data_IF_630121880096
#
_entry.id   IF_630121880096
#
_cell.length_a   1.000
_cell.length_b   1.000
_cell.length_c   1.000
_cell.angle_alpha   90.00
_cell.angle_beta   90.00
_cell.angle_gamma   90.00
#
_symmetry.space_group_name_H-M   'P 1'
#
loop_
_entity.id
_entity.type
_entity.pdbx_description
1 polymer ?
#
# COMPACT_ATOMS: atom_id res chain seq x y z
N UNK A 1 6.42 -18.20 18.48
CA UNK A 1 7.42 -19.62 18.88
C UNK A 1 6.55 -19.78 19.93
N UNK A 2 7.34 -21.38 20.04
CA UNK A 2 6.08 -22.57 20.70
C UNK A 2 7.07 -23.24 21.53
N UNK A 3 7.24 -23.38 22.67
CA UNK A 3 7.96 -23.94 23.76
C UNK A 3 8.40 -25.61 23.72
N UNK A 4 8.94 -26.06 24.03
CA UNK A 4 8.74 -27.71 24.80
C UNK A 4 7.66 -27.72 25.72
N UNK A 5 7.81 -27.11 26.63
CA UNK A 5 6.67 -27.33 27.46
C UNK A 5 5.62 -27.03 26.90
N UNK A 6 4.72 -26.40 26.16
CA UNK A 6 3.84 -26.59 25.54
C UNK A 6 3.42 -24.70 25.23
N UNK A 7 4.02 -23.88 25.84
CA UNK A 7 3.65 -22.55 25.70
C UNK A 7 3.54 -21.83 24.67
N UNK A 8 2.95 -21.06 24.02
CA UNK A 8 3.20 -20.39 22.88
C UNK A 8 3.58 -18.16 23.41
N UNK A 9 4.52 -17.95 22.63
CA UNK A 9 4.93 -16.92 23.04
C UNK A 9 5.32 -15.92 21.64
N UNK A 10 4.78 -15.30 21.74
CA UNK A 10 4.95 -13.99 20.74
C UNK A 10 5.60 -12.49 21.43
N UNK A 11 6.18 -12.38 20.40
CA UNK A 11 7.58 -11.16 20.97
C UNK A 11 7.19 -10.02 20.04
N UNK A 12 6.70 -8.83 20.24
CA UNK A 12 6.38 -7.55 18.99
C UNK A 12 6.13 -5.96 19.96
N UNK A 13 5.95 -5.06 19.06
CA UNK A 13 5.57 -4.25 19.56
C UNK A 13 4.35 -3.50 19.31
N UNK A 14 4.25 -2.11 19.76
CA UNK A 14 2.75 -1.48 19.92
C UNK A 14 2.90 0.14 19.95
N UNK A 15 2.22 0.80 19.08
CA UNK A 15 2.06 2.44 19.26
C UNK A 15 4.15 2.76 18.41
N UNK A 16 4.54 2.12 17.59
CA UNK A 16 5.10 2.29 16.84
C UNK A 16 5.06 3.86 15.72
N UNK A 17 4.95 4.74 16.92
CA UNK A 17 5.41 6.30 16.93
C UNK A 17 6.44 7.39 17.01
N UNK A 18 6.94 7.83 15.73
CA UNK A 18 8.09 9.05 16.16
C UNK A 18 9.33 8.15 16.63
N UNK A 19 9.42 6.88 16.25
CA UNK A 19 10.94 6.31 16.85
C UNK A 19 11.56 5.03 15.26
N UNK A 20 12.30 4.61 16.05
CA UNK A 20 12.74 3.42 14.52
C UNK A 20 11.93 1.94 14.65
N UNK A 21 11.47 1.57 13.70
CA UNK A 21 11.29 -0.22 13.75
C UNK A 21 12.22 -1.52 14.63
N UNK A 22 11.23 -2.20 15.91
CA UNK A 22 12.38 -2.75 16.17
C UNK A 22 11.82 -4.47 15.26
N UNK A 23 13.55 -4.63 14.85
CA UNK A 23 13.44 -6.02 14.78
C UNK A 23 14.19 -6.90 16.05
N UNK A 24 14.22 -8.07 16.15
CA UNK A 24 14.99 -9.13 16.97
C UNK A 24 16.23 -9.52 16.62
N UNK A 25 17.35 -9.07 17.43
CA UNK A 25 18.71 -9.89 16.67
C UNK A 25 18.99 -11.40 18.39
N UNK A 26 18.80 -12.43 17.47
CA UNK A 26 18.78 -13.95 18.20
C UNK A 26 20.53 -14.26 18.84
N UNK A 27 20.87 -13.95 19.99
CA UNK A 27 21.75 -14.78 20.23
C UNK A 27 22.07 -16.58 20.35
N UNK A 28 21.94 -17.06 19.79
CA UNK A 28 21.84 -18.50 19.63
C UNK A 28 22.51 -19.63 20.79
N UNK A 29 24.13 -19.04 21.40
CA UNK A 29 24.45 -19.19 22.57
C UNK A 29 23.98 -19.06 23.52
N UNK A 30 22.97 -18.25 23.94
CA UNK A 30 22.44 -17.96 25.10
C UNK A 30 21.16 -17.43 25.12
N UNK A 31 20.28 -17.78 23.82
CA UNK A 31 18.63 -17.89 23.86
C UNK A 31 18.00 -16.82 24.15
N UNK A 32 18.78 -15.67 23.57
CA UNK A 32 18.52 -14.00 24.07
C UNK A 32 18.03 -13.31 23.11
N UNK A 33 17.34 -13.05 22.94
CA UNK A 33 16.77 -11.83 21.73
C UNK A 33 17.05 -10.54 22.39
N UNK A 34 17.62 -9.80 21.26
CA UNK A 34 17.95 -8.44 21.78
C UNK A 34 17.16 -7.27 20.56
N UNK A 35 16.63 -6.22 21.19
CA UNK A 35 16.46 -4.96 20.50
C UNK A 35 16.56 -4.64 19.30
N UNK A 36 16.88 -5.07 17.76
CA UNK A 36 17.68 -3.97 16.67
C UNK A 36 16.71 -2.96 16.25
N UNK A 37 17.30 -2.10 16.38
CA UNK A 37 16.14 -0.51 15.84
C UNK A 37 16.85 -0.62 14.30
N UNK A 38 15.59 -0.31 13.35
CA UNK A 38 16.45 0.12 11.90
C UNK A 38 17.51 1.45 11.73
N UNK A 39 18.07 1.38 11.26
CA UNK A 39 19.15 2.36 11.29
C UNK A 39 18.15 3.75 10.33
N UNK A 40 18.80 4.78 10.37
CA UNK A 40 18.95 6.02 9.05
C UNK A 40 20.06 5.43 8.20
N UNK A 41 20.36 6.46 7.36
CA UNK A 41 21.15 6.65 6.18
C UNK A 41 22.52 7.09 6.52
N UNK A 42 22.50 7.91 7.88
CA UNK A 42 23.65 7.84 8.85
C UNK A 42 24.21 6.83 10.02
N UNK A 43 23.39 5.27 9.60
CA UNK A 43 23.69 4.57 10.82
C UNK A 43 23.20 5.01 12.14
N UNK A 44 22.17 6.07 12.39
CA UNK A 44 21.36 6.53 14.26
C UNK A 44 20.38 5.70 13.75
N UNK A 45 19.92 5.42 14.99
CA UNK A 45 18.56 4.57 15.42
C UNK A 45 17.24 5.42 15.74
N UNK A 46 17.48 6.56 16.25
CA UNK A 46 16.39 7.72 16.45
C UNK A 46 17.15 8.72 16.91
N UNK A 47 15.88 10.38 16.63
CA UNK A 47 16.73 11.55 16.93
C UNK A 47 15.57 11.98 18.47
N UNK A 48 15.88 11.73 19.53
CA UNK A 48 14.90 11.88 20.64
C UNK A 48 14.76 13.43 21.13
N UNK A 49 13.41 13.81 21.12
CA UNK A 49 13.74 15.34 22.28
C UNK A 49 12.86 15.28 23.51
N UNK A 50 13.56 15.22 24.42
CA UNK A 50 12.46 14.86 25.98
C UNK A 50 11.47 16.22 26.11
N UNK A 51 10.12 15.84 26.21
CA UNK A 51 9.65 14.55 27.17
C UNK A 51 8.88 13.65 25.47
N UNK A 52 9.72 12.31 26.02
CA UNK A 52 9.64 11.67 25.20
C UNK A 52 9.43 9.99 25.72
N UNK A 53 8.91 8.99 24.75
CA UNK A 53 9.05 7.75 25.09
C UNK A 53 9.02 7.09 23.60
N UNK A 54 9.67 5.46 24.17
CA UNK A 54 9.71 5.01 23.03
C UNK A 54 8.56 3.60 22.41
N UNK A 55 8.29 2.97 21.95
CA UNK A 55 6.86 1.68 21.81
C UNK A 55 6.76 1.17 22.77
N UNK A 56 6.50 0.59 22.61
CA UNK A 56 6.21 -0.76 23.82
C UNK A 56 6.56 -2.22 23.69
N UNK A 57 7.50 -2.56 24.00
CA UNK A 57 7.65 -4.09 23.55
C UNK A 57 6.66 -4.73 24.60
N UNK A 58 5.85 -5.44 23.56
CA UNK A 58 4.97 -6.70 23.84
C UNK A 58 5.45 -8.50 23.83
N UNK A 59 5.56 -9.29 25.37
CA UNK A 59 5.39 -10.47 25.24
C UNK A 59 3.93 -11.16 25.87
N UNK A 60 3.05 -11.89 24.76
CA UNK A 60 2.03 -12.42 25.05
C UNK A 60 2.73 -13.87 24.89
N UNK A 61 2.20 -14.80 25.99
CA UNK A 61 2.07 -15.99 26.80
C UNK A 61 0.86 -16.68 26.83
N UNK A 62 0.47 -17.71 26.22
CA UNK A 62 -0.07 -18.68 27.12
C UNK A 62 -0.03 -20.36 26.33
N UNK A 63 -0.65 -20.97 26.93
CA UNK A 63 -0.70 -22.05 26.95
C UNK A 63 -1.58 -23.02 25.82
N UNK A 64 -2.45 -21.95 25.29
CA UNK A 64 -3.61 -22.29 24.10
C UNK A 64 -2.81 -20.87 22.82
N UNK A 65 -2.62 -21.55 21.95
CA UNK A 65 -2.46 -20.68 20.60
C UNK A 65 -3.33 -20.15 20.18
N UNK A 66 -4.76 -20.66 20.70
CA UNK A 66 -6.01 -19.97 20.14
C UNK A 66 -5.80 -18.08 21.24
N UNK A 67 -5.56 -18.32 22.13
CA UNK A 67 -5.19 -16.91 23.42
C UNK A 67 -4.49 -15.70 22.67
N UNK A 68 -3.05 -16.29 21.63
CA UNK A 68 -2.44 -15.32 20.98
C UNK A 68 -3.44 -14.89 20.04
N UNK A 69 -3.79 -15.00 19.25
CA UNK A 69 -4.84 -14.51 18.42
C UNK A 69 -5.77 -13.91 19.33
N UNK A 70 -6.15 -14.58 20.26
CA UNK A 70 -7.39 -13.09 20.73
C UNK A 70 -6.93 -12.20 21.70
N UNK A 71 -5.42 -11.94 22.00
CA UNK A 71 -5.13 -11.16 22.38
C UNK A 71 -5.67 -9.55 21.67
N UNK A 72 -5.93 -8.62 23.06
CA UNK A 72 -6.14 -7.19 22.49
C UNK A 72 -4.55 -6.52 22.89
N UNK A 73 -3.94 -6.85 23.70
CA UNK A 73 -2.63 -6.38 24.28
C UNK A 73 -2.08 -5.12 23.22
N UNK A 74 -1.96 -5.41 21.69
CA UNK A 74 -1.24 -4.35 20.74
C UNK A 74 -1.96 -3.48 21.27
N UNK A 75 -3.28 -3.68 20.59
CA UNK A 75 -4.55 -2.93 20.61
C UNK A 75 -4.29 -1.47 21.83
N UNK A 76 -4.53 -2.20 22.52
CA UNK A 76 -5.01 -1.49 24.02
C UNK A 76 -3.67 -0.61 24.18
N UNK A 77 -2.37 -0.99 23.88
CA UNK A 77 -1.23 -0.29 24.18
C UNK A 77 -0.90 0.95 23.40
N UNK A 78 -2.41 1.45 22.45
CA UNK A 78 -1.99 2.36 21.47
C UNK A 78 -3.38 3.69 22.00
N UNK A 79 -2.75 4.80 21.88
CA UNK A 79 -3.91 6.02 21.80
C UNK A 79 -5.17 6.07 21.54
N UNK A 80 -5.95 6.21 22.15
CA UNK A 80 -7.45 5.99 22.01
C UNK A 80 -7.40 6.73 19.88
N UNK A 81 -8.98 6.48 19.71
CA UNK A 81 -9.15 6.61 18.37
C UNK A 81 -8.86 8.71 18.51
N UNK A 82 -8.30 8.99 17.86
CA UNK A 82 -8.29 10.53 17.63
C UNK A 82 -8.84 11.14 16.39
N UNK A 83 -10.24 10.20 15.79
CA UNK A 83 -10.44 10.81 14.51
C UNK A 83 -11.92 11.13 15.26
N UNK A 84 -12.37 12.36 15.37
CA UNK A 84 -13.63 12.50 15.93
C UNK A 84 -14.45 11.56 15.13
N UNK A 85 -14.86 11.80 14.06
CA UNK A 85 -16.08 11.36 13.07
C UNK A 85 -15.59 9.88 12.06
N UNK A 86 -15.87 9.11 12.73
CA UNK A 86 -16.14 7.65 11.89
C UNK A 86 -16.45 6.94 11.43
N UNK A 87 -17.29 7.96 11.15
CA UNK A 87 -19.28 7.31 10.31
C UNK A 87 -18.62 7.30 8.97
N UNK A 88 -17.38 7.25 7.98
CA UNK A 88 -17.21 7.48 6.58
C UNK A 88 -16.38 6.45 6.59
N UNK A 89 -15.60 5.97 7.89
CA UNK A 89 -14.54 4.64 7.47
C UNK A 89 -15.63 3.11 7.94
N UNK A 90 -15.70 2.43 7.00
CA UNK A 90 -16.15 1.22 6.40
C UNK A 90 -15.67 0.18 6.17
N UNK A 91 -15.58 -1.08 6.26
CA UNK A 91 -14.98 -2.40 5.78
C UNK A 91 -15.34 -2.39 4.52
N UNK A 92 -14.47 -2.81 3.82
CA UNK A 92 -14.77 -2.72 1.96
C UNK A 92 -13.94 -4.16 1.60
N UNK A 93 -15.03 -5.09 0.85
CA UNK A 93 -14.63 -6.08 0.07
C UNK A 93 -14.45 -6.05 -1.40
N UNK A 94 -13.43 -5.86 -1.94
CA UNK A 94 -13.35 -5.52 -3.58
C UNK A 94 -12.54 -6.93 -4.03
N UNK A 95 -12.37 -6.22 -5.78
CA UNK A 95 -12.19 -7.01 -6.40
C UNK A 95 -11.12 -5.96 -7.55
N UNK A 96 -10.34 -6.31 -8.59
CA UNK A 96 -9.61 -5.52 -8.87
C UNK A 96 -8.67 -6.24 -10.24
N UNK A 97 -8.58 -4.89 -11.58
CA UNK A 97 -7.87 -5.31 -12.29
C UNK A 97 -5.88 -4.69 -11.70
N UNK A 98 -5.68 -5.82 -11.12
CA UNK A 98 -4.35 -6.79 -10.44
C UNK A 98 -4.02 -7.47 -10.68
N UNK A 99 -4.31 -8.74 -10.67
CA UNK A 99 -4.05 -10.05 -10.42
C UNK A 99 -3.02 -10.48 -12.13
N UNK A 100 -3.90 -10.13 -13.14
CA UNK A 100 -3.46 -9.97 -14.50
C UNK A 100 -1.76 -9.60 -14.78
N UNK A 101 -1.64 -8.20 -13.72
CA UNK A 101 -0.06 -7.91 -14.37
C UNK A 101 0.99 -8.59 -13.36
N UNK A 102 0.14 -8.42 -11.95
CA UNK A 102 1.26 -9.55 -10.88
C UNK A 102 1.59 -11.25 -11.59
N UNK A 103 0.66 -11.73 -12.39
CA UNK A 103 0.95 -12.43 -12.96
C UNK A 103 1.96 -12.47 -14.60
N UNK A 104 1.95 -11.73 -14.81
CA UNK A 104 2.46 -11.61 -16.45
C UNK A 104 1.09 -11.63 -17.00
N UNK A 105 0.32 -11.24 -17.15
CA UNK A 105 -0.56 -11.92 -18.47
C UNK A 105 -0.95 -10.33 -19.19
N UNK A 106 -0.73 -9.86 -18.15
CA UNK A 106 -1.26 -8.22 -18.98
C UNK A 106 -0.03 -7.16 -18.40
N UNK A 107 -0.02 -5.84 -18.60
CA UNK A 107 0.71 -4.93 -17.92
C UNK A 107 0.15 -3.66 -17.79
N UNK A 108 0.77 -3.06 -16.33
CA UNK A 108 0.94 -1.94 -16.18
C UNK A 108 0.95 -0.50 -17.30
N UNK A 109 2.28 -0.78 -17.86
CA UNK A 109 2.55 -0.11 -19.00
C UNK A 109 1.71 0.44 -19.81
N UNK A 110 1.11 1.36 -20.71
CA UNK A 110 0.81 1.54 -21.83
C UNK A 110 1.22 1.15 -23.23
N UNK A 111 2.45 1.23 -22.66
CA UNK A 111 3.21 0.84 -24.59
C UNK A 111 4.66 0.27 -24.25
N UNK A 112 4.90 -0.19 -24.81
CA UNK A 112 6.06 -1.02 -25.25
C UNK A 112 7.33 -0.11 -26.18
N UNK A 113 6.71 0.77 -26.74
CA UNK A 113 7.75 1.54 -27.72
C UNK A 113 9.07 2.45 -26.80
N UNK A 114 8.49 2.52 -25.77
CA UNK A 114 9.78 3.67 -25.28
C UNK A 114 10.89 2.95 -24.22
N UNK A 115 11.97 3.21 -24.50
CA UNK A 115 12.93 2.90 -23.35
C UNK A 115 12.66 3.62 -22.07
N UNK A 116 12.09 4.73 -22.18
CA UNK A 116 11.91 5.59 -20.90
C UNK A 116 10.89 6.52 -21.18
N UNK A 117 10.43 7.43 -19.90
CA UNK A 117 9.10 8.84 -20.04
C UNK A 117 9.85 9.50 -19.25
N UNK A 118 9.04 11.05 -19.61
CA UNK A 118 9.58 12.05 -19.15
C UNK A 118 8.00 12.28 -18.70
N UNK A 119 7.22 12.30 -18.02
CA UNK A 119 6.14 13.47 -17.31
C UNK A 119 5.94 14.77 -17.41
N UNK A 120 5.09 14.65 -18.46
CA UNK A 120 4.86 16.16 -18.91
C UNK A 120 5.78 16.91 -20.47
N UNK A 121 6.19 15.37 -20.61
CA UNK A 121 6.84 15.73 -21.91
C UNK A 121 6.52 14.45 -23.05
N UNK A 122 6.94 13.20 -22.72
CA UNK A 122 6.13 12.40 -23.52
C UNK A 122 4.83 12.34 -23.54
N UNK A 123 4.51 12.17 -24.85
CA UNK A 123 3.06 12.28 -25.08
C UNK A 123 2.54 11.04 -25.69
N UNK A 124 1.62 10.38 -24.59
CA UNK A 124 0.98 9.34 -24.75
C UNK A 124 0.15 9.06 -25.60
N UNK A 125 -0.53 9.58 -26.07
CA UNK A 125 -1.45 9.61 -27.46
C UNK A 125 -0.79 9.73 -28.86
N UNK A 126 0.93 10.43 -29.00
CA UNK A 126 1.53 9.46 -29.68
C UNK A 126 2.06 8.26 -30.24
N UNK A 127 1.82 7.84 -29.11
CA UNK A 127 2.70 6.44 -28.97
C UNK A 127 1.73 5.31 -29.15
N UNK A 128 1.80 4.07 -29.21
CA UNK A 128 1.32 2.62 -30.00
C UNK A 128 1.00 1.94 -28.31
N UNK A 129 -0.56 1.88 -28.11
CA UNK A 129 -0.87 1.28 -27.06
C UNK A 129 -0.04 -0.82 -27.17
N UNK A 130 0.52 -1.13 -26.15
CA UNK A 130 0.85 -2.40 -26.32
C UNK A 130 -0.85 -3.26 -26.47
N UNK A 131 -0.71 -4.52 -26.47
CA UNK A 131 -1.74 -5.05 -26.77
C UNK A 131 -2.15 -5.99 -25.63
N UNK A 132 -1.12 -5.18 -24.20
CA UNK A 132 -1.19 -5.97 -22.30
C UNK A 132 -1.60 -4.87 -21.54
N UNK A 133 -2.07 -3.64 -21.72
CA UNK A 133 -2.27 -3.11 -21.24
C UNK A 133 -3.83 -3.42 -20.38
N UNK A 134 -3.80 -3.39 -18.69
CA UNK A 134 -4.80 -3.96 -18.13
C UNK A 134 -6.02 -2.55 -17.69
N UNK A 135 -5.95 -1.78 -17.28
CA UNK A 135 -6.16 -0.30 -17.20
C UNK A 135 -6.91 0.38 -18.13
N UNK A 136 -7.82 0.27 -18.96
CA UNK A 136 -8.39 0.53 -19.81
C UNK A 136 -10.02 0.21 -19.81
N UNK A 137 -10.72 1.92 -20.11
CA UNK A 137 -12.66 1.92 -20.31
C UNK A 137 -12.84 0.56 -19.55
N UNK A 138 -12.75 -0.28 -21.48
CA UNK A 138 -13.86 -1.27 -21.43
C UNK A 138 -13.71 -2.39 -20.37
N UNK A 139 -12.30 -2.99 -20.38
CA UNK A 139 -11.90 -4.01 -18.91
C UNK A 139 -12.80 -3.58 -17.76
N UNK A 140 -12.11 -2.79 -17.45
CA UNK A 140 -12.64 -2.01 -16.30
C UNK A 140 -14.03 -1.57 -15.84
N UNK A 141 -14.45 -1.31 -17.06
CA UNK A 141 -16.26 -1.33 -16.68
C UNK A 141 -17.24 -2.64 -16.70
N UNK A 142 -16.23 -4.04 -17.08
CA UNK A 142 -16.66 -5.49 -17.32
C UNK A 142 -16.38 -5.71 -15.69
N UNK A 143 -15.10 -5.07 -14.74
CA UNK A 143 -15.00 -5.92 -13.41
C UNK A 143 -15.84 -5.17 -12.86
N UNK A 144 -16.20 -3.73 -13.29
CA UNK A 144 -17.07 -2.71 -12.22
C UNK A 144 -18.86 -3.84 -12.37
N UNK A 145 -19.42 -4.16 -13.71
CA UNK A 145 -20.11 -4.85 -13.59
C UNK A 145 -19.98 -5.94 -13.06
N UNK A 146 -19.19 -6.98 -12.66
CA UNK A 146 -18.97 -7.99 -11.83
C UNK A 146 -19.06 -7.85 -10.74
N UNK A 147 -18.42 -6.89 -10.22
CA UNK A 147 -18.52 -5.93 -8.57
C UNK A 147 -20.02 -5.86 -8.38
N UNK A 148 -20.78 -5.17 -8.88
CA UNK A 148 -22.02 -4.74 -8.73
C UNK A 148 -23.12 -6.24 -9.11
N UNK A 149 -23.10 -6.79 -9.61
CA UNK A 149 -23.90 -8.24 -9.90
C UNK A 149 -23.58 -9.32 -8.54
N UNK A 150 -22.34 -9.16 -7.50
CA UNK A 150 -21.66 -9.84 -6.88
C UNK A 150 -21.62 -9.37 -5.26
N UNK A 151 -22.41 -8.38 -5.16
CA UNK A 151 -22.45 -7.48 -3.86
C UNK A 151 -20.81 -7.39 -3.59
N UNK A 152 -20.21 -6.89 -4.33
CA UNK A 152 -18.60 -6.55 -3.55
C UNK A 152 -18.83 -4.37 -3.65
N UNK A 153 -17.94 -4.19 -2.87
CA UNK A 153 -18.29 -2.47 -2.33
C UNK A 153 -17.32 -1.41 -3.54
N UNK A 154 -16.39 -2.19 -4.10
CA UNK A 154 -15.23 -1.82 -4.87
C UNK A 154 -14.34 -2.05 -5.70
N UNK A 155 -13.40 -1.72 -6.88
CA UNK A 155 -12.72 -2.15 -7.52
C UNK A 155 -11.79 -1.44 -7.43
N UNK A 156 -10.36 -1.64 -7.67
CA UNK A 156 -9.03 -1.22 -7.44
C UNK A 156 -8.49 -1.32 -8.91
N UNK A 157 -8.22 -0.85 -9.24
CA UNK A 157 -7.28 -0.47 -10.64
C UNK A 157 -6.20 -0.18 -10.92
N UNK A 158 -5.14 -0.79 -10.46
CA UNK A 158 -3.84 -0.67 -11.35
C UNK A 158 -2.98 -0.30 -13.04
N UNK A 159 -2.41 0.68 -12.83
CA UNK A 159 -1.41 0.91 -14.15
C UNK A 159 -2.81 2.19 -14.69
N UNK A 160 -3.65 2.53 -13.99
CA UNK A 160 -4.65 3.75 -14.43
C UNK A 160 -3.47 5.32 -15.22
N UNK A 161 -2.60 5.37 -14.57
CA UNK A 161 -2.05 6.62 -14.63
C UNK A 161 -0.32 6.79 -15.09
N UNK A 162 -0.41 7.92 -16.09
CA UNK A 162 1.11 8.04 -16.75
C UNK A 162 2.13 8.10 -16.10
N UNK A 163 3.27 6.72 -16.44
CA UNK A 163 4.76 6.46 -15.99
C UNK A 163 5.55 4.96 -15.86
N UNK A 164 3.95 4.14 -15.84
CA UNK A 164 4.40 2.29 -15.48
C UNK A 164 5.69 2.02 -16.37
N UNK A 165 5.63 2.51 -17.92
CA UNK A 165 6.89 2.34 -18.46
C UNK A 165 8.48 2.26 -17.57
N UNK A 166 8.51 2.69 -16.28
CA UNK A 166 9.59 2.78 -15.80
C UNK A 166 9.78 2.90 -14.38
N UNK A 167 8.27 2.68 -13.77
CA UNK A 167 8.26 2.14 -12.79
C UNK A 167 9.07 1.17 -11.63
N UNK A 168 9.73 0.44 -12.04
CA UNK A 168 10.49 -0.77 -11.59
C UNK A 168 12.04 -1.20 -11.51
N UNK A 169 12.88 -0.62 -10.05
CA UNK A 169 14.36 -0.55 -10.05
C UNK A 169 15.01 0.55 -10.63
N UNK A 170 14.31 1.62 -11.21
CA UNK A 170 15.24 2.68 -11.50
C UNK A 170 15.84 3.85 -10.83
N UNK A 171 15.26 3.81 -9.41
CA UNK A 171 15.40 4.73 -8.25
C UNK A 171 15.09 6.11 -9.05
N UNK A 172 14.31 6.16 -9.73
CA UNK A 172 13.46 7.39 -10.52
C UNK A 172 12.41 8.44 -9.56
N UNK A 173 12.94 10.16 -9.35
CA UNK A 173 12.47 10.66 -8.50
C UNK A 173 11.07 11.06 -9.35
N UNK A 174 11.32 11.55 -10.11
CA UNK A 174 9.70 12.27 -10.73
C UNK A 174 8.97 10.47 -11.48
N UNK A 175 8.52 10.05 -10.91
CA UNK A 175 8.02 8.71 -11.37
C UNK A 175 6.66 8.67 -11.83
N UNK A 176 6.24 9.27 -10.81
CA UNK A 176 4.91 9.65 -10.81
C UNK A 176 3.80 11.04 -10.37
N UNK A 177 3.09 11.41 -11.38
CA UNK A 177 1.99 12.72 -10.55
C UNK A 177 0.87 12.62 -9.89
N UNK A 178 0.54 11.18 -10.04
CA UNK A 178 -0.81 10.30 -9.61
C UNK A 178 -2.40 10.67 -9.93
N UNK A 179 -2.17 11.96 -10.88
CA UNK A 179 -3.25 12.73 -11.01
C UNK A 179 -3.80 12.34 -13.00
N UNK A 180 -3.12 12.51 -13.77
CA UNK A 180 -2.33 12.24 -15.41
C UNK A 180 -2.72 10.48 -15.58
N UNK A 181 -4.09 10.43 -15.92
CA UNK A 181 -4.61 8.85 -16.82
C UNK A 181 -4.02 8.82 -17.72
N UNK A 182 -3.69 7.25 -18.37
CA UNK A 182 -3.12 7.01 -19.76
C UNK A 182 -4.65 6.99 -20.76
N UNK A 183 -3.94 7.35 -21.98
CA UNK A 183 -4.88 7.93 -23.15
C UNK A 183 -6.24 6.65 -23.43
N UNK A 184 -6.36 5.19 -22.65
CA UNK A 184 -7.48 4.46 -22.84
C UNK A 184 -8.12 4.25 -21.12
N UNK A 185 -7.61 4.91 -20.30
CA UNK A 185 -8.33 5.59 -18.60
C UNK A 185 -8.91 6.63 -18.92
N UNK A 186 -10.57 6.86 -19.01
CA UNK A 186 -11.15 7.83 -18.74
C UNK A 186 -11.68 8.02 -17.15
N UNK A 187 -10.68 8.90 -16.68
CA UNK A 187 -11.00 8.76 -14.82
C UNK A 187 -12.70 9.27 -14.44
N UNK A 188 -13.77 10.27 -15.27
CA UNK A 188 -14.66 10.48 -15.06
C UNK A 188 -15.74 9.38 -15.40
N UNK A 189 -15.75 9.06 -16.47
CA UNK A 189 -16.51 8.04 -17.25
C UNK A 189 -16.53 6.58 -16.37
N UNK A 190 -15.42 6.54 -15.90
CA UNK A 190 -15.15 5.05 -15.01
C UNK A 190 -15.87 5.44 -13.45
N UNK A 191 -15.28 6.78 -13.34
CA UNK A 191 -16.10 7.70 -11.97
C UNK A 191 -18.01 7.10 -11.67
N UNK A 192 -17.78 7.62 -13.11
CA UNK A 192 -19.58 7.91 -13.18
C UNK A 192 -20.13 6.42 -13.25
N UNK A 193 -19.58 5.58 -14.16
CA UNK A 193 -20.01 4.38 -14.37
C UNK A 193 -20.44 3.51 -13.39
N UNK A 194 -18.98 3.37 -12.38
CA UNK A 194 -18.79 2.46 -10.80
C UNK A 194 -20.52 3.36 -10.06
N UNK A 195 -20.46 4.86 -10.23
CA UNK A 195 -21.18 5.23 -9.19
C UNK A 195 -22.85 5.09 -9.29
N UNK A 196 -23.22 4.78 -10.90
CA UNK A 196 -24.22 4.48 -11.44
C UNK A 196 -24.81 2.86 -11.01
N UNK A 197 -23.63 2.21 -10.99
CA UNK A 197 -23.91 0.67 -10.62
C UNK A 197 -23.31 0.28 -8.77
N UNK A 198 -23.09 1.23 -7.92
CA UNK A 198 -23.23 1.16 -6.50
C UNK A 198 -21.76 0.96 -6.36
N UNK A 199 -20.83 0.53 -7.21
CA UNK A 199 -19.34 0.54 -6.76
C UNK A 199 -18.54 1.67 -6.69
N UNK A 200 -17.35 1.72 -6.10
CA UNK A 200 -16.67 2.60 -5.39
C UNK A 200 -15.37 2.06 -6.22
N UNK A 201 -14.39 3.35 -7.07
CA UNK A 201 -13.05 2.58 -7.28
C UNK A 201 -12.08 3.21 -6.12
N UNK A 202 -11.24 2.13 -6.16
CA UNK A 202 -9.91 2.65 -4.93
C UNK A 202 -8.87 2.73 -5.46
N UNK A 203 -8.97 3.62 -4.67
CA UNK A 203 -7.29 4.40 -5.88
C UNK A 203 -5.90 3.99 -5.91
N UNK A 204 -5.08 4.03 -6.62
CA UNK A 204 -3.70 3.60 -6.47
C UNK A 204 -2.29 3.86 -6.61
N UNK A 205 -1.93 4.57 -5.45
CA UNK A 205 -1.03 5.56 -5.29
C UNK A 205 0.88 4.11 -5.09
N UNK A 206 1.04 3.48 -6.37
CA UNK A 206 2.66 3.12 -6.21
C UNK A 206 3.61 4.09 -6.55
N UNK A 207 4.81 4.04 -5.35
CA UNK A 207 5.51 5.17 -5.25
C UNK A 207 6.99 5.12 -5.81
N UNK A 208 7.05 3.76 -5.89
CA UNK A 208 8.30 3.10 -6.14
C UNK A 208 9.77 3.44 -5.73
N UNK A 209 9.38 3.75 -4.46
CA UNK A 209 10.00 4.26 -3.38
C UNK A 209 10.17 5.72 -3.48
N UNK A 210 9.83 6.37 -4.21
CA UNK A 210 10.58 7.96 -4.15
C UNK A 210 9.19 8.31 -3.46
N UNK A 211 9.33 8.37 -2.01
CA UNK A 211 8.64 9.02 -0.97
C UNK A 211 8.68 10.68 -1.58
N UNK A 212 9.63 11.50 -1.42
CA UNK A 212 9.66 12.85 -1.34
C UNK A 212 8.66 13.37 -2.77
N UNK A 213 8.78 12.19 -3.67
CA UNK A 213 7.68 12.84 -5.07
C UNK A 213 6.88 12.64 -4.19
N UNK A 214 6.05 11.62 -3.82
CA UNK A 214 4.75 11.09 -3.82
C UNK A 214 4.03 12.30 -2.62
N UNK A 215 4.86 12.83 -1.84
CA UNK A 215 4.52 14.35 -0.67
C UNK A 215 4.67 15.38 -1.61
N UNK A 216 5.63 16.22 -2.72
CA UNK A 216 4.89 17.02 -3.05
C UNK A 216 3.39 17.11 -4.25
N UNK A 217 2.74 15.57 -4.04
CA UNK A 217 1.67 15.95 -5.33
C UNK A 217 0.70 15.00 -4.40
N UNK A 218 0.54 15.20 -2.88
CA UNK A 218 -0.29 14.41 -2.22
C UNK A 218 -1.19 15.25 -1.94
N UNK A 219 -1.26 16.48 -1.47
CA UNK A 219 -2.83 17.25 -1.55
C UNK A 219 -3.16 16.94 -3.03
N UNK A 220 -2.81 17.27 -3.83
CA UNK A 220 -3.31 17.36 -5.43
C UNK A 220 -3.95 16.33 -5.72
N UNK A 221 -3.32 14.70 -4.89
CA UNK A 221 -3.57 13.13 -5.73
C UNK A 221 -5.22 13.68 -4.97
N UNK A 222 -4.81 13.96 -3.26
CA UNK A 222 -6.07 13.49 -1.97
C UNK A 222 -7.29 14.04 -2.89
N UNK A 223 -7.27 14.97 -3.50
CA UNK A 223 -8.46 16.47 -4.57
C UNK A 223 -8.89 15.97 -5.55
N UNK A 224 -8.49 14.92 -6.41
CA UNK A 224 -8.78 14.37 -7.33
C UNK A 224 -9.86 13.64 -7.30
#
# INVERSE_FOLDING_TARGET
>A
MKTNDGLYINLHEAALVDYSCMHLDLDEASLVFESHLTPDAQANKGYMQAPCNSPWRTIIVSDDARDILASKMTLNLNEPCAIEDTSWIKPVKYIGVWWEMITGKSSWAYTDELPAVQLGVTDYSKVKPNDTHAANNTKVKRYIDFASEHGFDGVLVEGWNEGWEDWFGKSKDYVFDFVTPYPDFDVEAIHNYAKSKGVKMIMHHETSGATRNYERHMDTAYQL
#
